data_IF_756916495482
#
_entry.id   IF_756916495482
#
_cell.length_a   1.000
_cell.length_b   1.000
_cell.length_c   1.000
_cell.angle_alpha   90.00
_cell.angle_beta   90.00
_cell.angle_gamma   90.00
#
_symmetry.space_group_name_H-M   'P 1'
#
loop_
_entity.id
_entity.type
_entity.pdbx_description
1 polymer ?
#
# COMPACT_ATOMS: atom_id res chain seq x y z
N UNK A 1 -70.55 4.44 33.01
CA UNK A 1 -71.35 4.46 31.81
C UNK A 1 -70.18 3.24 31.48
N UNK A 2 -70.61 2.19 30.70
CA UNK A 2 -70.33 1.64 30.02
C UNK A 2 -69.29 -0.01 30.73
N UNK A 3 -69.69 -1.12 30.67
CA UNK A 3 -69.62 -2.56 29.96
C UNK A 3 -68.34 -2.79 30.32
N UNK A 4 -67.97 -3.52 30.30
CA UNK A 4 -68.76 -5.23 30.25
C UNK A 4 -67.94 -6.08 29.47
N UNK A 5 -67.72 -7.06 29.36
CA UNK A 5 -68.28 -8.77 29.64
C UNK A 5 -67.45 -9.69 30.16
N UNK A 6 -67.61 -10.34 30.30
CA UNK A 6 -67.73 -12.01 30.68
C UNK A 6 -67.16 -12.41 29.41
N UNK A 7 -65.95 -13.65 29.55
CA UNK A 7 -66.21 -14.42 28.51
C UNK A 7 -65.72 -15.97 28.56
N UNK A 8 -65.63 -16.85 28.40
CA UNK A 8 -66.04 -18.37 28.69
C UNK A 8 -64.76 -19.34 28.31
N UNK A 9 -64.34 -19.84 28.76
CA UNK A 9 -63.33 -21.34 28.68
C UNK A 9 -63.66 -22.47 27.79
N UNK A 10 -62.79 -22.43 26.84
CA UNK A 10 -62.36 -24.12 26.29
C UNK A 10 -63.34 -24.74 25.80
N UNK A 11 -63.03 -25.62 24.78
CA UNK A 11 -62.37 -26.80 24.91
C UNK A 11 -61.49 -27.08 23.42
N UNK A 12 -60.91 -28.20 23.56
CA UNK A 12 -59.61 -29.04 22.78
C UNK A 12 -60.88 -29.66 22.10
N UNK A 13 -60.30 -29.72 20.66
CA UNK A 13 -61.33 -31.09 20.00
C UNK A 13 -59.52 -31.64 19.20
N UNK A 14 -60.30 -33.20 18.91
CA UNK A 14 -59.15 -34.54 18.57
C UNK A 14 -59.20 -34.57 16.99
N UNK A 15 -58.06 -35.26 16.53
CA UNK A 15 -58.17 -35.90 15.64
C UNK A 15 -59.00 -36.44 14.58
N UNK A 16 -58.74 -36.17 13.16
CA UNK A 16 -59.71 -37.33 12.00
C UNK A 16 -58.76 -36.99 10.87
N UNK A 17 -57.53 -37.87 10.27
CA UNK A 17 -57.06 -38.91 9.64
C UNK A 17 -58.26 -38.54 8.42
N UNK A 18 -58.49 -38.43 6.80
CA UNK A 18 -58.97 -39.40 5.85
C UNK A 18 -58.53 -38.80 4.60
N UNK A 19 -58.23 -39.47 3.35
CA UNK A 19 -57.51 -38.85 2.53
C UNK A 19 -58.43 -38.52 1.37
N UNK A 20 -58.10 -37.88 0.09
CA UNK A 20 -58.28 -38.23 -1.40
C UNK A 20 -58.05 -37.02 -2.14
N UNK A 21 -56.67 -36.99 -2.61
CA UNK A 21 -56.70 -37.38 -4.30
C UNK A 21 -56.82 -35.96 -5.22
N UNK A 22 -55.58 -35.91 -5.45
CA UNK A 22 -55.40 -35.26 -6.87
C UNK A 22 -56.04 -34.03 -7.53
N UNK A 23 -54.96 -33.13 -8.03
CA UNK A 23 -55.20 -32.86 -9.16
C UNK A 23 -53.86 -31.76 -9.77
N UNK A 24 -52.77 -32.00 -10.66
CA UNK A 24 -52.00 -31.18 -10.98
C UNK A 24 -52.14 -29.57 -11.10
N UNK A 25 -51.30 -28.88 -10.63
CA UNK A 25 -50.99 -27.75 -11.60
C UNK A 25 -49.27 -27.14 -10.79
N UNK A 26 -48.51 -27.37 -12.30
CA UNK A 26 -47.31 -26.66 -12.37
C UNK A 26 -47.24 -25.28 -11.59
N UNK A 27 -46.34 -24.82 -10.69
CA UNK A 27 -45.56 -23.20 -10.85
C UNK A 27 -44.38 -24.12 -9.92
N UNK A 28 -43.54 -23.63 -11.23
CA UNK A 28 -42.01 -23.49 -10.41
C UNK A 28 -41.55 -22.46 -9.82
N UNK A 29 -41.76 -22.67 -8.14
CA UNK A 29 -40.87 -22.03 -7.49
C UNK A 29 -39.50 -22.95 -7.36
N UNK A 30 -38.44 -23.61 -8.22
CA UNK A 30 -37.25 -23.77 -7.38
C UNK A 30 -37.21 -22.20 -6.68
N UNK A 31 -36.96 -22.35 -5.55
CA UNK A 31 -35.85 -21.55 -4.84
C UNK A 31 -34.83 -21.95 -5.26
N UNK A 32 -34.16 -20.78 -6.41
CA UNK A 32 -32.81 -20.56 -6.34
C UNK A 32 -32.27 -19.88 -4.90
N UNK A 33 -31.69 -20.69 -4.44
CA UNK A 33 -30.36 -20.01 -3.55
C UNK A 33 -29.78 -19.00 -4.08
N UNK A 34 -30.17 -17.92 -4.40
CA UNK A 34 -29.10 -17.21 -4.39
C UNK A 34 -28.30 -17.46 -3.77
N UNK A 35 -27.37 -17.79 -3.79
CA UNK A 35 -25.59 -18.09 -3.41
C UNK A 35 -25.36 -16.40 -3.77
N UNK A 36 -25.16 -15.52 -3.34
CA UNK A 36 -24.48 -13.85 -3.83
C UNK A 36 -22.90 -14.50 -3.85
N UNK A 37 -22.96 -13.86 -5.28
CA UNK A 37 -21.57 -14.19 -5.53
C UNK A 37 -20.61 -13.93 -4.74
N UNK A 38 -19.60 -13.93 -4.26
CA UNK A 38 -18.44 -13.27 -2.95
C UNK A 38 -17.74 -12.07 -4.05
N UNK A 39 -18.69 -10.63 -3.62
CA UNK A 39 -18.07 -10.06 -4.16
C UNK A 39 -16.24 -9.01 -4.23
N UNK A 40 -15.86 -9.82 -5.82
CA UNK A 40 -14.69 -9.71 -5.27
C UNK A 40 -14.24 -8.51 -6.13
N UNK A 41 -13.20 -7.41 -5.69
CA UNK A 41 -12.88 -6.14 -5.99
C UNK A 41 -14.04 -5.16 -6.24
N UNK A 42 -14.21 -4.25 -6.07
CA UNK A 42 -12.97 -2.86 -6.80
C UNK A 42 -13.30 -2.00 -5.60
N UNK A 43 -11.86 -0.94 -6.38
CA UNK A 43 -11.63 0.01 -5.70
C UNK A 43 -11.09 0.46 -4.28
N UNK A 44 -10.19 0.13 -3.59
CA UNK A 44 -9.48 0.92 -2.91
C UNK A 44 -8.82 2.27 -3.91
N UNK A 45 -8.85 3.42 -4.46
CA UNK A 45 -8.28 3.99 -5.48
C UNK A 45 -6.78 3.81 -5.62
N UNK A 46 -5.66 3.03 -5.92
CA UNK A 46 -4.96 2.84 -6.23
C UNK A 46 -4.11 4.17 -6.35
N UNK A 47 -2.99 4.62 -5.25
CA UNK A 47 -2.31 5.41 -5.05
C UNK A 47 -1.47 5.37 -5.98
N UNK A 48 -0.94 6.84 -6.97
CA UNK A 48 -0.45 7.54 -8.07
C UNK A 48 0.99 6.67 -7.68
N UNK A 49 1.33 6.80 -6.00
CA UNK A 49 2.71 6.38 -6.18
C UNK A 49 2.63 4.91 -6.29
N UNK A 50 2.21 4.19 -5.33
CA UNK A 50 1.71 2.69 -5.95
C UNK A 50 2.08 2.15 -7.33
N UNK A 51 1.34 2.33 -7.89
CA UNK A 51 0.84 2.54 -10.13
C UNK A 51 2.59 2.98 -10.11
N UNK A 52 3.18 3.69 -9.91
CA UNK A 52 4.30 4.16 -10.52
C UNK A 52 5.23 3.57 -9.68
N UNK A 53 5.59 2.91 -8.98
CA UNK A 53 6.50 2.23 -8.19
C UNK A 53 6.53 0.26 -8.60
N UNK A 54 4.65 0.04 -8.67
CA UNK A 54 4.59 -1.11 -9.24
C UNK A 54 4.86 -1.58 -10.94
N UNK A 55 4.52 0.10 -11.82
CA UNK A 55 4.92 -0.14 -13.09
C UNK A 55 6.84 -0.40 -13.16
N UNK A 56 7.20 0.17 -12.58
CA UNK A 56 8.70 0.92 -12.66
C UNK A 56 9.44 -0.70 -12.04
N UNK A 57 9.08 -1.34 -10.87
CA UNK A 57 9.50 -2.73 -10.29
C UNK A 57 9.13 -3.83 -11.57
N UNK A 58 7.93 -3.81 -12.01
CA UNK A 58 7.71 -4.87 -12.91
C UNK A 58 8.49 -4.67 -14.12
N UNK A 59 8.83 -4.01 -14.08
CA UNK A 59 9.37 -3.70 -15.94
C UNK A 59 11.04 -3.32 -16.12
N UNK A 60 11.75 -4.23 -17.02
CA UNK A 60 12.80 -4.48 -17.11
C UNK A 60 13.21 -2.52 -17.54
N UNK A 61 12.51 -2.37 -18.47
CA UNK A 61 12.50 -1.02 -19.02
C UNK A 61 11.53 0.02 -18.45
N UNK A 62 11.06 0.76 -18.45
CA UNK A 62 9.80 1.51 -17.97
C UNK A 62 10.20 2.98 -18.05
N UNK A 63 8.84 3.29 -19.17
CA UNK A 63 8.87 4.60 -20.33
C UNK A 63 7.74 5.28 -20.02
N UNK A 64 7.36 6.20 -18.97
CA UNK A 64 6.33 7.27 -18.68
C UNK A 64 6.54 7.61 -19.73
N UNK A 65 5.34 8.00 -20.27
CA UNK A 65 5.14 8.55 -21.91
C UNK A 65 3.47 9.33 -21.98
N UNK A 66 4.07 10.26 -23.05
CA UNK A 66 2.69 11.46 -23.10
C UNK A 66 2.48 10.68 -24.90
N UNK A 67 1.54 10.37 -25.73
CA UNK A 67 0.82 9.61 -26.80
C UNK A 67 1.79 10.65 -27.99
N UNK A 68 1.23 11.98 -27.60
CA UNK A 68 1.44 13.33 -28.47
C UNK A 68 3.05 13.84 -28.46
N UNK A 69 4.03 13.39 -27.44
CA UNK A 69 5.31 13.89 -27.10
C UNK A 69 6.23 13.46 -28.37
N UNK A 70 7.01 14.06 -29.39
CA UNK A 70 7.62 13.75 -29.96
C UNK A 70 9.19 13.08 -29.23
N UNK A 71 10.10 13.61 -27.64
CA UNK A 71 10.90 13.39 -27.59
C UNK A 71 10.55 11.68 -26.89
N UNK A 72 8.98 11.31 -26.68
CA UNK A 72 8.62 10.32 -25.94
C UNK A 72 8.79 9.05 -27.55
N UNK A 73 8.18 9.31 -28.66
CA UNK A 73 8.38 8.90 -29.93
C UNK A 73 10.16 8.36 -30.20
N UNK A 74 10.78 9.94 -30.05
CA UNK A 74 12.38 9.41 -30.31
C UNK A 74 12.97 8.14 -28.94
N UNK A 75 12.98 8.77 -27.83
CA UNK A 75 13.49 7.46 -26.86
C UNK A 75 13.01 6.23 -27.34
N UNK A 76 11.60 5.91 -27.81
CA UNK A 76 10.99 4.49 -27.98
C UNK A 76 11.59 4.15 -29.05
N UNK A 77 12.48 4.88 -30.16
CA UNK A 77 12.73 4.67 -31.43
C UNK A 77 14.36 4.05 -30.78
N UNK A 78 15.15 5.37 -30.03
CA UNK A 78 16.26 4.52 -29.73
C UNK A 78 16.18 3.23 -29.25
N UNK A 79 14.70 2.69 -28.05
CA UNK A 79 15.10 1.60 -27.38
C UNK A 79 14.53 0.68 -28.73
N UNK A 80 14.10 0.44 -29.61
CA UNK A 80 13.72 0.08 -30.42
C UNK A 80 14.45 -0.94 -31.79
N UNK A 81 15.55 0.53 -31.27
CA UNK A 81 16.89 0.05 -32.53
C UNK A 81 17.96 -1.05 -31.42
N UNK A 82 17.22 -0.88 -30.46
CA UNK A 82 18.40 -1.99 -29.30
C UNK A 82 17.24 -3.07 -29.49
N UNK A 83 16.53 -3.59 -29.99
CA UNK A 83 15.29 -4.61 -29.75
C UNK A 83 15.11 -4.74 -28.15
N UNK A 84 15.03 -3.61 -27.83
CA UNK A 84 15.19 -3.69 -26.03
C UNK A 84 13.53 -3.89 -25.77
N UNK A 85 12.81 -4.79 -24.87
CA UNK A 85 11.96 -4.93 -24.61
C UNK A 85 11.65 -3.90 -23.19
N UNK A 86 10.93 -2.95 -23.55
CA UNK A 86 10.09 -2.03 -22.85
C UNK A 86 8.98 -2.26 -22.50
N UNK A 87 7.94 -1.63 -21.27
CA UNK A 87 6.90 -1.50 -20.93
C UNK A 87 6.43 0.43 -21.16
N UNK A 88 5.21 0.93 -21.09
CA UNK A 88 5.06 2.14 -21.56
C UNK A 88 3.64 2.66 -20.73
N UNK A 89 4.13 3.45 -19.97
CA UNK A 89 2.35 4.27 -19.55
C UNK A 89 2.17 5.36 -19.98
N UNK A 90 1.36 5.08 -20.48
CA UNK A 90 0.95 6.84 -21.49
C UNK A 90 0.23 7.79 -20.92
N UNK A 91 0.78 8.48 -19.79
CA UNK A 91 0.34 9.63 -18.50
C UNK A 91 -1.12 10.15 -19.26
N UNK A 92 -1.31 10.66 -20.74
CA UNK A 92 -2.52 11.19 -21.19
C UNK A 92 -3.62 10.72 -21.14
N UNK A 93 -3.56 9.12 -21.52
CA UNK A 93 -4.40 8.25 -21.71
C UNK A 93 -5.49 8.11 -19.87
N UNK A 94 -4.65 8.29 -18.83
CA UNK A 94 -5.27 8.21 -17.22
C UNK A 94 -5.87 9.10 -16.78
N UNK A 95 -6.70 9.11 -16.30
CA UNK A 95 -7.37 9.96 -15.15
C UNK A 95 -6.18 10.18 -14.00
N UNK A 96 -5.56 9.25 -13.50
CA UNK A 96 -4.74 9.61 -12.46
C UNK A 96 -3.04 10.14 -12.95
N UNK A 97 -3.13 10.23 -14.65
CA UNK A 97 -1.54 10.48 -15.37
C UNK A 97 -1.47 11.91 -14.71
N UNK A 98 -1.79 12.64 -14.41
CA UNK A 98 -1.02 14.39 -13.75
C UNK A 98 -0.38 14.10 -12.12
N UNK A 99 -1.27 13.36 -11.71
CA UNK A 99 -1.28 13.06 -10.39
C UNK A 99 0.18 11.65 -10.15
N UNK A 100 0.45 10.79 -11.09
CA UNK A 100 1.39 9.92 -11.26
C UNK A 100 2.67 10.24 -11.64
N UNK A 101 2.52 11.58 -12.53
CA UNK A 101 3.38 12.58 -13.30
C UNK A 101 4.24 13.44 -11.71
N UNK A 102 3.34 14.19 -11.13
CA UNK A 102 3.74 15.04 -9.86
C UNK A 102 4.48 14.03 -9.11
N UNK A 103 4.10 12.89 -8.38
CA UNK A 103 4.86 11.72 -8.08
C UNK A 103 6.25 11.31 -8.71
N UNK A 104 6.56 11.44 -10.09
CA UNK A 104 7.90 10.98 -10.63
C UNK A 104 8.50 12.18 -10.27
N UNK A 105 7.81 13.22 -10.71
CA UNK A 105 8.90 14.41 -10.22
C UNK A 105 9.64 15.12 -8.91
N UNK A 106 8.40 14.32 -8.21
CA UNK A 106 8.75 14.46 -6.50
C UNK A 106 10.22 13.01 -6.87
N UNK A 107 9.97 12.27 -7.47
CA UNK A 107 10.73 11.32 -6.93
C UNK A 107 12.09 11.76 -7.73
N UNK A 108 12.51 12.02 -8.86
CA UNK A 108 13.61 12.02 -9.81
C UNK A 108 13.54 13.54 -10.19
N UNK A 109 12.73 14.62 -9.62
CA UNK A 109 13.56 15.98 -10.35
C UNK A 109 12.96 15.84 -11.74
N UNK A 110 12.12 15.33 -12.19
CA UNK A 110 11.81 15.45 -13.90
C UNK A 110 10.58 15.25 -13.93
N UNK A 111 9.79 16.62 -13.96
CA UNK A 111 8.65 16.39 -14.29
C UNK A 111 8.42 16.74 -15.94
N UNK A 112 9.22 16.55 -16.77
CA UNK A 112 8.91 16.25 -17.98
C UNK A 112 9.08 14.47 -18.04
N UNK A 113 7.95 14.62 -19.64
CA UNK A 113 7.69 13.16 -20.34
C UNK A 113 8.82 13.43 -21.60
N UNK A 114 9.38 11.97 -21.82
CA UNK A 114 9.32 10.71 -21.13
C UNK A 114 10.48 10.83 -19.97
N UNK A 115 9.74 9.99 -19.09
CA UNK A 115 10.51 9.79 -17.72
C UNK A 115 11.41 8.37 -17.70
N UNK A 116 12.11 7.75 -17.49
CA UNK A 116 12.40 6.50 -18.20
C UNK A 116 13.27 6.07 -17.40
N UNK A 117 13.42 4.69 -17.06
CA UNK A 117 13.91 3.85 -15.85
C UNK A 117 14.41 2.36 -16.68
N UNK A 118 15.47 2.36 -16.13
CA UNK A 118 15.86 0.80 -16.05
C UNK A 118 16.40 -0.24 -14.94
N UNK A 119 15.66 -1.21 -14.82
CA UNK A 119 15.88 -2.12 -14.07
C UNK A 119 15.56 -1.23 -12.48
N UNK A 120 14.06 -0.21 -12.12
CA UNK A 120 14.51 0.87 -11.48
C UNK A 120 15.39 1.64 -11.36
N UNK A 121 16.25 2.00 -11.62
CA UNK A 121 17.01 2.77 -11.65
C UNK A 121 16.32 4.19 -12.80
N UNK A 122 16.43 5.32 -12.09
CA UNK A 122 15.93 6.51 -13.45
C UNK A 122 16.98 6.97 -14.26
N UNK A 123 17.05 6.90 -15.23
CA UNK A 123 17.87 7.10 -16.44
C UNK A 123 17.59 8.74 -17.11
N UNK A 124 16.46 9.23 -16.52
CA UNK A 124 15.93 10.50 -16.99
C UNK A 124 15.15 10.72 -18.76
N UNK A 125 15.65 11.62 -19.20
CA UNK A 125 14.93 12.06 -20.59
C UNK A 125 14.90 11.10 -21.59
N UNK A 126 14.76 12.19 -22.82
CA UNK A 126 15.14 11.34 -23.93
C UNK A 126 16.27 11.89 -24.31
N UNK A 127 17.24 12.94 -23.45
CA UNK A 127 18.66 13.87 -24.12
C UNK A 127 19.69 12.54 -23.46
N UNK A 128 19.11 12.57 -22.10
CA UNK A 128 20.10 11.79 -21.16
C UNK A 128 20.37 10.18 -21.51
N UNK A 129 19.01 9.22 -22.11
CA UNK A 129 18.86 8.13 -23.30
C UNK A 129 20.27 8.59 -24.42
N UNK A 130 19.82 8.92 -25.10
CA UNK A 130 20.32 9.33 -25.86
C UNK A 130 22.16 9.98 -25.56
N UNK A 131 22.42 10.52 -24.87
CA UNK A 131 23.71 10.47 -23.80
C UNK A 131 24.52 9.16 -23.72
N UNK A 132 23.81 8.81 -23.35
CA UNK A 132 24.25 7.28 -22.53
C UNK A 132 24.38 6.30 -23.77
N UNK A 133 23.63 6.61 -24.60
CA UNK A 133 23.93 5.81 -26.37
C UNK A 133 25.42 6.39 -26.86
N UNK A 134 25.72 7.60 -26.93
CA UNK A 134 26.75 7.93 -27.30
C UNK A 134 27.91 7.78 -26.63
N UNK A 135 27.69 7.69 -25.45
CA UNK A 135 28.62 7.11 -24.61
C UNK A 135 29.05 5.19 -24.53
N UNK A 136 28.21 4.38 -25.09
CA UNK A 136 27.84 3.27 -25.36
C UNK A 136 27.47 2.60 -23.82
N UNK A 137 27.35 2.92 -23.19
CA UNK A 137 26.68 2.82 -22.06
C UNK A 137 25.33 1.80 -21.80
N UNK A 138 24.47 2.58 -22.99
CA UNK A 138 23.45 2.29 -23.21
C UNK A 138 23.14 0.58 -23.73
N UNK A 139 23.41 0.18 -24.07
CA UNK A 139 24.38 -1.49 -24.77
C UNK A 139 23.98 -2.17 -23.64
N UNK A 140 24.97 -2.07 -22.82
CA UNK A 140 25.24 -2.55 -21.30
C UNK A 140 24.19 -2.98 -20.22
N UNK A 141 23.54 -1.28 -19.91
CA UNK A 141 22.52 -1.19 -19.28
C UNK A 141 21.37 -2.04 -19.62
N UNK A 142 21.23 -2.09 -21.01
CA UNK A 142 19.72 -2.80 -21.69
C UNK A 142 20.03 -4.41 -21.83
N UNK A 143 21.26 -4.63 -21.72
CA UNK A 143 21.90 -5.93 -21.98
C UNK A 143 21.93 -7.17 -20.47
N UNK A 144 22.08 -6.06 -19.55
CA UNK A 144 23.43 -7.09 -18.22
C UNK A 144 23.09 -8.08 -17.67
N UNK A 145 22.02 -8.62 -17.67
CA UNK A 145 21.01 -9.85 -17.54
C UNK A 145 21.11 -9.68 -15.63
N UNK A 146 21.53 -9.08 -15.17
CA UNK A 146 21.18 -8.60 -13.44
C UNK A 146 19.64 -8.28 -13.14
N UNK A 147 19.36 -9.34 -11.74
CA UNK A 147 18.27 -9.06 -11.45
C UNK A 147 18.25 -7.37 -10.87
N UNK A 148 16.88 -7.45 -10.20
CA UNK A 148 16.42 -6.02 -9.57
C UNK A 148 17.77 -6.00 -8.49
N UNK A 149 18.51 -4.58 -8.51
CA UNK A 149 19.00 -3.99 -7.52
C UNK A 149 17.73 -4.04 -6.38
N UNK A 150 17.06 -4.52 -6.17
CA UNK A 150 15.70 -4.31 -4.58
C UNK A 150 16.27 -4.39 -3.81
N UNK A 151 17.50 -3.99 -3.19
CA UNK A 151 17.91 -4.13 -1.62
C UNK A 151 18.61 -2.53 -1.82
N UNK A 152 17.92 -1.90 -1.20
CA UNK A 152 18.03 -0.84 0.02
C UNK A 152 19.11 -0.02 -0.60
N UNK A 153 19.38 0.48 -2.10
CA UNK A 153 20.25 1.82 -2.16
C UNK A 153 19.83 3.19 -1.75
N UNK A 154 19.19 3.06 -0.57
CA UNK A 154 18.50 4.61 -0.03
C UNK A 154 19.17 5.47 -0.71
N UNK A 155 18.22 6.59 -1.19
CA UNK A 155 18.91 8.21 -1.07
C UNK A 155 19.38 8.68 0.15
N UNK A 156 20.90 9.27 -0.35
CA UNK A 156 21.26 10.01 0.76
C UNK A 156 20.62 11.08 1.65
N UNK A 157 20.16 10.95 2.85
CA UNK A 157 19.11 11.59 3.19
C UNK A 157 18.91 12.93 3.13
N UNK A 158 18.16 13.47 1.99
CA UNK A 158 17.51 15.10 1.58
C UNK A 158 16.82 15.97 2.59
N UNK A 159 16.14 15.33 3.52
CA UNK A 159 15.15 15.41 4.70
C UNK A 159 15.83 15.49 6.02
N UNK A 160 15.51 16.97 6.51
CA UNK A 160 15.88 16.86 7.82
C UNK A 160 14.87 15.61 8.84
N UNK A 161 13.78 15.70 8.45
CA UNK A 161 12.51 14.31 8.83
C UNK A 161 13.37 13.04 8.58
N UNK A 162 14.12 12.81 7.44
CA UNK A 162 15.25 11.58 7.27
C UNK A 162 15.72 11.62 8.43
N UNK A 163 16.52 12.25 8.34
CA UNK A 163 18.08 12.25 8.94
C UNK A 163 17.66 12.02 10.68
N UNK A 164 17.12 12.58 11.00
CA UNK A 164 16.61 12.46 12.38
C UNK A 164 15.95 11.20 12.54
N UNK A 165 15.08 10.19 11.56
CA UNK A 165 14.44 8.97 12.06
C UNK A 165 15.08 8.56 11.79
N UNK A 166 16.17 8.04 10.79
CA UNK A 166 17.45 7.58 10.88
C UNK A 166 18.82 7.50 12.04
N UNK A 167 18.73 8.68 12.40
CA UNK A 167 19.62 8.89 13.35
C UNK A 167 18.71 8.08 14.63
N UNK A 168 18.10 8.46 15.02
CA UNK A 168 16.78 7.56 16.30
C UNK A 168 16.56 5.91 15.98
N UNK A 169 16.94 5.79 14.96
CA UNK A 169 17.23 4.42 14.58
C UNK A 169 17.75 3.83 14.65
N UNK A 170 19.21 4.10 14.44
CA UNK A 170 20.35 3.76 14.11
C UNK A 170 21.13 3.33 15.78
N UNK A 171 20.50 4.69 16.84
CA UNK A 171 21.00 5.17 18.30
C UNK A 171 20.40 3.80 19.37
N UNK A 172 18.84 3.71 18.69
CA UNK A 172 17.92 2.94 20.04
C UNK A 172 17.74 1.71 19.21
N UNK A 173 17.39 0.70 20.19
CA UNK A 173 17.11 -0.53 19.99
C UNK A 173 15.77 -0.61 20.01
N UNK A 174 14.67 -0.30 20.19
CA UNK A 174 13.50 -0.12 20.31
C UNK A 174 12.21 1.50 20.37
N UNK A 175 12.10 1.50 19.26
CA UNK A 175 11.68 3.02 18.89
C UNK A 175 9.97 2.74 19.12
N UNK A 176 9.42 3.50 18.97
CA UNK A 176 7.89 3.77 19.26
C UNK A 176 7.79 5.41 18.38
N UNK A 177 7.55 5.49 17.70
CA UNK A 177 6.90 6.42 16.31
C UNK A 177 5.35 6.93 16.86
N UNK A 178 4.88 8.04 17.99
CA UNK A 178 3.34 8.21 18.01
C UNK A 178 3.31 9.59 18.14
N UNK A 179 1.92 9.30 18.66
CA UNK A 179 0.96 10.88 19.39
C UNK A 179 0.46 10.89 20.65
N UNK A 180 0.33 11.57 21.25
CA UNK A 180 0.36 12.02 23.16
C UNK A 180 -0.71 11.75 23.26
N UNK A 181 -1.95 11.67 22.30
CA UNK A 181 -3.58 11.50 22.81
C UNK A 181 -4.03 9.89 21.69
N UNK A 182 -3.16 9.22 21.38
CA UNK A 182 -3.45 7.78 20.51
C UNK A 182 -3.51 7.00 22.16
N UNK A 183 -4.65 6.21 21.93
CA UNK A 183 -5.02 5.18 22.74
C UNK A 183 -4.36 3.55 22.23
N UNK A 184 -4.43 3.85 20.51
CA UNK A 184 -3.37 2.40 20.35
C UNK A 184 -1.94 2.86 20.74
N UNK A 185 -1.09 3.76 20.56
CA UNK A 185 -0.13 4.03 20.85
C UNK A 185 0.04 4.04 22.69
N UNK A 186 -0.51 3.88 23.64
CA UNK A 186 -0.80 3.59 24.75
C UNK A 186 -0.67 2.37 24.92
N UNK A 187 -1.87 2.02 24.41
CA UNK A 187 -1.91 0.19 24.54
C UNK A 187 -0.18 -0.60 24.08
N UNK A 188 0.27 0.00 22.88
CA UNK A 188 1.16 -0.84 22.60
C UNK A 188 2.74 -0.15 23.57
N UNK A 189 2.57 1.00 23.92
CA UNK A 189 3.85 1.27 25.05
C UNK A 189 3.30 0.46 26.51
N UNK A 190 2.10 0.17 27.20
CA UNK A 190 2.02 -0.46 27.80
C UNK A 190 2.03 -2.40 27.92
N UNK A 191 2.18 -3.01 26.44
CA UNK A 191 2.58 -4.15 26.21
C UNK A 191 4.02 -4.13 26.29
N UNK A 192 5.40 -3.03 25.40
CA UNK A 192 6.39 -2.85 26.14
C UNK A 192 7.19 -2.72 27.54
N UNK A 193 5.96 -2.29 27.90
CA UNK A 193 6.31 -1.67 29.47
C UNK A 193 6.48 -3.52 30.22
N UNK A 194 4.98 -4.41 30.02
CA UNK A 194 5.31 -5.52 30.27
C UNK A 194 6.06 -6.27 30.59
N UNK A 195 7.21 -5.79 29.07
CA UNK A 195 8.50 -7.15 29.00
C UNK A 195 9.59 -6.15 29.28
N UNK A 196 9.16 -5.55 30.20
CA UNK A 196 10.52 -4.45 31.09
C UNK A 196 11.97 -3.86 30.01
N UNK A 197 11.20 -3.50 28.90
CA UNK A 197 12.47 -3.44 28.00
C UNK A 197 12.65 -2.11 28.28
N UNK A 198 13.81 -0.92 27.92
CA UNK A 198 14.09 0.18 27.74
C UNK A 198 13.17 0.19 25.87
N UNK A 199 13.03 1.62 25.66
CA UNK A 199 12.48 1.96 24.33
C UNK A 199 12.19 3.61 24.40
N UNK A 200 12.75 3.88 23.03
CA UNK A 200 12.74 5.24 22.99
C UNK A 200 11.33 6.01 22.44
N UNK A 201 10.91 6.96 22.63
CA UNK A 201 9.26 7.45 22.13
C UNK A 201 9.55 8.21 21.23
N UNK A 202 9.07 8.75 20.08
CA UNK A 202 8.90 9.78 19.52
C UNK A 202 7.81 10.44 19.20
N UNK A 203 7.13 11.48 20.02
CA UNK A 203 5.48 11.90 20.01
C UNK A 203 5.79 13.02 18.99
N UNK A 204 5.11 12.29 17.86
CA UNK A 204 5.39 13.57 16.23
C UNK A 204 4.37 14.90 16.96
N UNK A 205 3.26 14.83 17.15
CA UNK A 205 2.65 15.62 17.49
C UNK A 205 2.99 16.24 18.80
N UNK A 206 3.74 16.72 18.97
CA UNK A 206 4.94 17.96 20.12
C UNK A 206 5.92 17.93 18.85
N UNK A 207 6.08 17.60 17.86
CA UNK A 207 6.85 18.49 16.75
C UNK A 207 6.06 19.89 16.34
N UNK A 208 6.79 20.54 15.40
CA UNK A 208 5.93 21.35 14.45
C UNK A 208 5.54 20.96 13.65
N UNK A 209 4.29 20.93 12.44
CA UNK A 209 3.08 20.55 12.24
C UNK A 209 4.21 20.08 10.52
N UNK A 210 5.19 20.93 10.01
CA UNK A 210 5.89 20.34 9.10
C UNK A 210 6.68 19.33 9.01
N UNK A 211 7.82 19.43 10.50
CA UNK A 211 8.87 17.77 10.81
C UNK A 211 7.48 16.74 11.03
N UNK A 212 6.13 17.10 11.91
CA UNK A 212 5.22 16.07 11.94
C UNK A 212 4.84 15.19 11.33
N UNK A 213 4.78 16.27 9.52
CA UNK A 213 4.14 15.58 8.65
C UNK A 213 4.88 14.83 8.11
N UNK A 214 6.16 15.40 7.61
CA UNK A 214 7.39 15.54 7.26
C UNK A 214 7.99 13.44 7.85
N UNK A 215 8.21 13.39 9.16
CA UNK A 215 8.36 12.11 9.73
C UNK A 215 7.19 11.01 9.33
N UNK A 216 5.99 11.44 9.10
CA UNK A 216 4.74 10.53 8.96
C UNK A 216 4.41 9.99 7.47
N UNK A 217 5.04 10.87 6.75
CA UNK A 217 5.24 10.58 5.16
C UNK A 217 6.79 10.02 5.08
N UNK A 218 7.74 10.35 5.85
CA UNK A 218 8.48 9.33 6.00
C UNK A 218 8.72 7.95 6.42
N UNK A 219 8.41 7.72 7.39
CA UNK A 219 7.39 6.39 7.77
C UNK A 219 6.92 5.81 6.94
N UNK A 220 5.75 6.43 6.16
CA UNK A 220 4.76 5.52 5.47
C UNK A 220 5.68 5.17 3.88
N UNK A 221 7.17 6.07 3.35
CA UNK A 221 7.69 5.80 2.20
C UNK A 221 8.58 4.49 2.60
N UNK A 222 9.39 4.75 4.04
CA UNK A 222 9.88 3.67 4.73
C UNK A 222 9.53 2.12 4.91
N UNK A 223 7.93 2.23 5.07
CA UNK A 223 7.25 1.11 5.75
C UNK A 223 5.79 0.79 5.25
N UNK A 224 5.89 1.69 4.44
CA UNK A 224 4.40 1.43 3.67
C UNK A 224 3.20 1.92 4.94
N UNK A 225 3.71 2.32 6.15
CA UNK A 225 2.65 2.65 7.09
C UNK A 225 2.69 4.36 7.87
N UNK A 226 1.55 5.36 7.12
CA UNK A 226 1.57 6.39 7.91
C UNK A 226 0.84 6.45 8.93
N UNK A 227 0.42 5.42 9.65
CA UNK A 227 -0.01 5.37 11.02
C UNK A 227 0.61 5.29 12.15
N UNK A 228 -0.14 5.65 13.40
CA UNK A 228 0.73 5.56 14.36
C UNK A 228 0.06 4.84 15.45
N UNK A 229 0.40 3.77 16.29
CA UNK A 229 1.62 3.77 16.49
C UNK A 229 2.73 3.12 15.34
N UNK A 230 3.66 3.40 14.69
CA UNK A 230 4.69 2.81 14.16
C UNK A 230 6.40 2.29 14.93
N UNK A 231 5.90 0.89 15.12
CA UNK A 231 6.95 0.50 15.97
C UNK A 231 8.51 -0.72 15.61
N UNK A 232 9.27 0.01 16.03
CA UNK A 232 10.30 -0.51 15.76
C UNK A 232 11.35 -1.33 16.15
N UNK A 233 12.21 -2.25 16.11
CA UNK A 233 12.90 -3.12 16.45
C UNK A 233 14.37 -3.22 16.10
N UNK A 234 15.61 -2.81 16.32
CA UNK A 234 16.79 -2.99 15.60
C UNK A 234 16.85 -2.22 14.35
N UNK A 235 16.07 -0.90 14.35
CA UNK A 235 16.02 -0.16 12.99
C UNK A 235 14.86 -0.89 11.71
N UNK A 236 14.65 -2.28 11.98
CA UNK A 236 13.15 -2.46 11.51
C UNK A 236 11.74 -2.41 11.83
N UNK A 237 11.05 -2.15 11.29
CA UNK A 237 9.67 -2.38 11.49
C UNK A 237 9.06 -3.12 11.37
N UNK A 238 8.50 -3.45 12.77
CA UNK A 238 7.59 -4.49 13.56
C UNK A 238 6.14 -4.37 13.47
N UNK A 239 5.42 -2.82 13.03
CA UNK A 239 4.26 -2.88 12.62
C UNK A 239 3.49 -1.82 14.02
N UNK A 240 2.04 -1.83 14.04
CA UNK A 240 1.40 -0.96 14.89
C UNK A 240 1.32 -1.76 16.32
N UNK A 241 0.18 -1.61 16.96
CA UNK A 241 -0.26 -2.23 17.95
C UNK A 241 -0.72 -3.34 17.61
N UNK A 242 -1.68 -3.45 16.40
CA UNK A 242 -2.04 -4.93 15.86
C UNK A 242 -1.14 -5.86 16.19
N UNK A 243 0.18 -5.54 15.16
CA UNK A 243 0.98 -6.60 14.79
C UNK A 243 1.89 -6.94 16.01
N UNK A 244 2.34 -5.82 17.19
CA UNK A 244 3.09 -6.02 18.28
C UNK A 244 2.46 -7.15 19.53
N UNK A 245 0.87 -6.78 19.10
CA UNK A 245 -0.32 -7.58 19.95
C UNK A 245 -0.01 -9.26 19.58
N UNK A 246 -0.01 -9.13 17.82
CA UNK A 246 -0.09 -10.87 17.15
C UNK A 246 1.13 -11.28 17.66
N UNK A 247 2.20 -10.91 17.58
CA UNK A 247 3.60 -11.08 18.07
C UNK A 247 3.65 -12.06 19.36
N UNK A 248 2.86 -11.24 20.35
CA UNK A 248 2.90 -10.90 22.01
C UNK A 248 1.69 -12.85 22.27
N UNK A 249 0.66 -12.94 21.41
CA UNK A 249 -0.18 -13.87 21.43
C UNK A 249 0.44 -15.21 20.64
N UNK A 250 1.56 -14.77 19.52
CA UNK A 250 2.36 -16.22 19.21
C UNK A 250 3.19 -16.65 19.59
N UNK A 251 3.90 -15.59 21.27
CA UNK A 251 4.95 -16.00 21.54
C UNK A 251 6.54 -15.58 21.10
N UNK A 252 6.60 -14.69 19.93
CA UNK A 252 7.39 -14.20 18.89
C UNK A 252 7.52 -12.84 19.81
N UNK A 253 6.98 -12.20 20.09
CA UNK A 253 7.23 -10.69 20.68
C UNK A 253 9.13 -10.75 21.41
N UNK A 254 8.85 -12.01 22.23
CA UNK A 254 9.88 -11.74 23.51
C UNK A 254 10.99 -12.65 22.65
N UNK A 255 11.46 -13.14 21.98
CA UNK A 255 12.64 -13.27 21.43
C UNK A 255 12.97 -11.91 20.27
N UNK A 256 12.28 -11.08 19.74
CA UNK A 256 12.45 -9.90 19.03
C UNK A 256 12.72 -9.14 20.29
N UNK A 257 12.51 -8.44 21.34
CA UNK A 257 12.75 -7.46 21.74
C UNK A 257 13.89 -7.85 22.50
N UNK A 258 14.71 -9.06 23.00
CA UNK A 258 16.22 -9.62 23.07
C UNK A 258 17.35 -9.04 22.62
#
# INVERSE_FOLDING_TARGET
MKQGAVMPKQPFSKRNIWATILLLMLSSTLVFAYTEPPVNLISARANPATIAEEFISASKVAVFSKTTCPYCKKAKGLLNSYNATYSVLELNLRADGPLIQEYLANKTGQHTVPNIFIRGAHVGGCDALFQLDKEGKLKDLLASSAANPSTAAKQPPTHPAEQTVETILAHSKIVVFGRSGCLACLKAKKLLDSYQVAYTVVNIDLRDEEDGSEILSYLELRTGRRSVPNVFVRGESVGGNEDIHDMDRAGSLAALLE
#
